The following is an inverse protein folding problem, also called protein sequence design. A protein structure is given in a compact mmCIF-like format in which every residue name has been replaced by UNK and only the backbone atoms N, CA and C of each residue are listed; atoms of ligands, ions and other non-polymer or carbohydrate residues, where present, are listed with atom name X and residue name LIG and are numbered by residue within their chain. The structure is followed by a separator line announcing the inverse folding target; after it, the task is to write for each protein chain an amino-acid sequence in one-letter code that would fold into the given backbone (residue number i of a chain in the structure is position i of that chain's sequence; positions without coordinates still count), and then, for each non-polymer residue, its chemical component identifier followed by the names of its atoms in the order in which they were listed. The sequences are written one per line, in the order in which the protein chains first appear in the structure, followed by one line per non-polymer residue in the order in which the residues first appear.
data_IF_884807853587
#
_entry.id   IF_884807853587
#
_cell.length_a   1.000
_cell.length_b   1.000
_cell.length_c   1.000
_cell.angle_alpha   90.00
_cell.angle_beta   90.00
_cell.angle_gamma   90.00
#
_symmetry.space_group_name_H-M   'P 1'
#
loop_
_entity.id
_entity.type
_entity.pdbx_description
1 polymer ?
#
# COMPACT_ATOMS: atom_id res chain seq x y z
N UNK A 1 -37.57 -0.10 -54.07
CA UNK A 1 -37.25 -0.65 -52.27
C UNK A 1 -35.63 -0.28 -52.50
N UNK A 2 -35.80 1.44 -51.68
CA UNK A 2 -36.02 1.97 -50.65
C UNK A 2 -34.97 1.53 -49.61
N UNK A 3 -33.92 2.52 -48.86
CA UNK A 3 -33.95 3.98 -48.60
C UNK A 3 -32.42 4.76 -48.51
N UNK A 4 -31.71 5.31 -49.15
CA UNK A 4 -30.77 5.58 -49.16
C UNK A 4 -31.19 7.54 -48.96
N UNK A 5 -30.46 8.75 -48.24
CA UNK A 5 -29.88 8.44 -47.10
C UNK A 5 -30.30 9.87 -46.45
N UNK A 6 -29.79 9.68 -44.74
CA UNK A 6 -29.99 11.04 -43.87
C UNK A 6 -28.19 10.97 -43.74
N UNK A 7 -27.39 11.70 -44.36
CA UNK A 7 -26.37 11.93 -44.10
C UNK A 7 -26.05 13.60 -44.80
N UNK A 8 -26.77 14.31 -45.35
CA UNK A 8 -27.05 15.86 -45.55
C UNK A 8 -26.90 17.46 -44.33
N UNK A 9 -28.04 16.51 -43.10
CA UNK A 9 -28.66 17.42 -41.92
C UNK A 9 -27.22 17.59 -41.31
N UNK A 10 -26.27 16.35 -41.28
CA UNK A 10 -25.09 16.86 -39.86
C UNK A 10 -24.11 17.79 -40.47
N UNK A 11 -24.14 17.84 -41.82
CA UNK A 11 -22.75 18.32 -42.38
C UNK A 11 -23.44 20.15 -42.06
N UNK A 12 -24.57 20.40 -42.78
CA UNK A 12 -25.08 22.08 -42.25
C UNK A 12 -24.90 22.45 -40.89
N UNK A 13 -25.36 21.66 -39.78
CA UNK A 13 -25.16 21.92 -38.36
C UNK A 13 -23.52 21.94 -37.78
N UNK A 14 -22.38 21.47 -38.17
CA UNK A 14 -21.32 22.01 -38.23
C UNK A 14 -21.01 23.12 -38.74
N UNK A 15 -21.52 23.81 -39.45
CA UNK A 15 -20.75 25.58 -39.60
C UNK A 15 -21.30 26.64 -39.29
N UNK A 16 -22.76 26.21 -38.50
CA UNK A 16 -23.14 26.83 -37.68
C UNK A 16 -22.82 27.06 -36.62
N UNK A 17 -21.61 26.37 -36.21
CA UNK A 17 -21.26 26.76 -34.36
C UNK A 17 -19.88 27.91 -34.47
N UNK A 18 -19.72 28.55 -33.92
CA UNK A 18 -18.11 29.54 -33.68
C UNK A 18 -17.30 29.09 -33.39
N UNK A 19 -15.82 28.70 -33.87
CA UNK A 19 -14.82 27.93 -33.40
C UNK A 19 -14.10 28.31 -32.16
N UNK A 20 -14.18 27.20 -31.46
CA UNK A 20 -13.63 27.36 -29.88
C UNK A 20 -12.65 28.20 -29.90
N UNK A 21 -12.63 29.72 -28.83
CA UNK A 21 -11.79 30.52 -28.37
C UNK A 21 -10.96 29.63 -27.61
N UNK A 22 -9.34 30.00 -28.60
CA UNK A 22 -8.17 29.70 -28.20
C UNK A 22 -7.91 30.94 -27.46
N UNK A 23 -7.78 31.06 -25.67
CA UNK A 23 -6.95 31.45 -24.98
C UNK A 23 -5.60 32.09 -25.24
N UNK A 24 -5.58 33.45 -26.09
CA UNK A 24 -4.32 33.40 -26.26
C UNK A 24 -3.84 34.26 -25.18
N UNK A 25 -2.90 33.72 -24.40
CA UNK A 25 -1.94 34.01 -23.31
C UNK A 25 -1.03 35.48 -24.17
N UNK A 26 -1.43 36.41 -22.93
CA UNK A 26 -0.96 37.93 -23.41
C UNK A 26 0.86 37.67 -23.83
N UNK A 27 1.21 38.40 -24.66
CA UNK A 27 2.26 37.64 -25.16
C UNK A 27 3.36 38.49 -23.63
N UNK A 28 3.04 38.99 -22.90
CA UNK A 28 3.90 39.10 -21.26
C UNK A 28 3.96 38.07 -20.18
N UNK A 29 2.82 37.26 -20.32
CA UNK A 29 2.70 35.88 -19.75
C UNK A 29 3.83 34.84 -20.40
N UNK A 30 3.60 35.02 -21.99
CA UNK A 30 4.57 34.06 -22.70
C UNK A 30 5.94 34.37 -22.34
N UNK A 31 6.28 35.79 -22.03
CA UNK A 31 7.51 36.58 -22.24
C UNK A 31 7.98 35.84 -20.59
N UNK A 32 7.28 35.61 -19.59
CA UNK A 32 7.62 35.42 -18.17
C UNK A 32 7.66 33.80 -17.88
N UNK A 33 6.77 32.83 -18.49
CA UNK A 33 7.33 31.62 -19.01
C UNK A 33 8.42 31.45 -19.47
N UNK A 34 8.66 31.69 -20.67
CA UNK A 34 9.71 32.08 -21.03
C UNK A 34 11.14 32.02 -20.40
N UNK A 35 10.86 33.40 -19.91
CA UNK A 35 12.71 33.47 -18.86
C UNK A 35 12.27 32.72 -17.52
N UNK A 36 11.62 32.25 -17.03
CA UNK A 36 11.66 30.94 -16.09
C UNK A 36 11.93 29.84 -16.53
N UNK A 37 11.50 28.65 -17.44
CA UNK A 37 12.10 28.13 -18.00
C UNK A 37 13.44 28.06 -18.58
N UNK A 38 14.03 29.21 -19.58
CA UNK A 38 15.16 29.57 -19.72
C UNK A 38 16.16 29.63 -18.28
N UNK A 39 15.99 30.63 -17.46
CA UNK A 39 16.76 30.44 -16.58
C UNK A 39 16.94 28.85 -15.74
N UNK A 40 15.52 28.18 -15.33
CA UNK A 40 15.56 26.33 -15.11
C UNK A 40 16.62 25.50 -16.01
N UNK A 41 16.62 25.86 -17.13
CA UNK A 41 17.64 24.74 -17.79
C UNK A 41 18.85 25.39 -18.35
N UNK A 42 19.45 26.77 -17.68
CA UNK A 42 20.57 27.26 -17.59
C UNK A 42 21.38 26.81 -16.33
N UNK A 43 20.77 27.03 -15.46
CA UNK A 43 20.77 26.46 -13.82
C UNK A 43 21.46 25.00 -13.74
N UNK A 44 20.75 24.21 -14.80
CA UNK A 44 20.78 23.19 -15.12
C UNK A 44 21.97 22.34 -15.65
N UNK A 45 22.26 23.74 -16.47
CA UNK A 45 23.52 23.67 -17.50
C UNK A 45 25.01 24.51 -17.37
N UNK A 46 25.15 24.71 -15.95
CA UNK A 46 26.30 25.35 -15.52
C UNK A 46 27.61 24.16 -15.15
N UNK A 47 28.23 24.33 -16.30
CA UNK A 47 29.55 23.05 -15.84
C UNK A 47 30.26 23.47 -14.02
N UNK A 48 30.42 22.91 -13.21
CA UNK A 48 31.31 23.08 -11.64
C UNK A 48 32.55 23.10 -12.57
N UNK A 49 33.75 24.08 -12.16
CA UNK A 49 34.65 24.51 -12.69
C UNK A 49 35.39 23.14 -11.51
N UNK A 50 36.43 22.30 -12.26
CA UNK A 50 37.17 21.29 -11.51
C UNK A 50 38.41 21.99 -10.96
N UNK A 51 38.27 21.56 -9.80
CA UNK A 51 39.61 21.48 -8.98
C UNK A 51 40.27 20.32 -8.74
N UNK A 52 41.69 20.62 -9.99
CA UNK A 52 42.70 19.02 -9.39
C UNK A 52 43.38 19.29 -7.99
N UNK A 53 43.01 18.15 -7.17
CA UNK A 53 44.12 17.63 -6.49
C UNK A 53 43.89 16.48 -6.32
N UNK A 54 45.44 15.60 -6.37
CA UNK A 54 45.68 14.54 -6.55
C UNK A 54 45.68 13.59 -4.95
N UNK A 55 45.07 12.93 -4.40
CA UNK A 55 45.45 11.52 -4.04
C UNK A 55 44.13 10.63 -3.62
N UNK A 56 43.94 9.13 -4.21
CA UNK A 56 44.33 7.74 -4.25
C UNK A 56 42.90 7.25 -3.73
N UNK A 57 42.64 6.51 -4.61
CA UNK A 57 40.77 6.00 -5.14
C UNK A 57 40.37 4.83 -3.91
N UNK A 58 39.10 4.69 -3.27
CA UNK A 58 38.44 3.83 -2.70
C UNK A 58 36.82 4.45 -2.99
N UNK A 59 36.27 3.71 -3.73
CA UNK A 59 35.01 4.22 -4.20
C UNK A 59 33.64 3.13 -3.57
N UNK A 60 33.49 3.84 -2.71
CA UNK A 60 32.05 3.83 -2.18
C UNK A 60 30.70 4.25 -3.00
N UNK A 61 30.10 3.54 -4.00
CA UNK A 61 29.10 3.81 -4.17
C UNK A 61 27.76 3.60 -3.59
N UNK A 62 27.42 4.35 -2.98
CA UNK A 62 25.73 3.95 -2.04
C UNK A 62 24.57 4.38 -3.18
N UNK A 63 24.17 2.34 -3.01
CA UNK A 63 22.94 2.78 -3.97
C UNK A 63 21.64 2.97 -3.04
N UNK A 64 20.81 3.73 -3.50
CA UNK A 64 19.64 4.09 -2.74
C UNK A 64 18.83 2.81 -2.74
N UNK A 65 18.32 2.31 -1.81
CA UNK A 65 17.32 0.95 -1.68
C UNK A 65 16.32 1.70 -1.89
N UNK A 66 15.50 0.71 -2.70
CA UNK A 66 14.04 0.66 -2.89
C UNK A 66 13.55 -0.42 -1.82
N UNK A 67 12.59 -0.04 -0.76
CA UNK A 67 11.65 -0.61 0.12
C UNK A 67 10.62 -0.71 -0.34
N UNK A 68 10.23 -1.95 -0.99
CA UNK A 68 8.88 -2.29 -1.31
C UNK A 68 7.66 -2.03 -0.38
N UNK A 69 6.94 -1.45 -0.78
CA UNK A 69 5.44 -1.18 -1.08
C UNK A 69 4.70 0.14 -1.61
N UNK A 70 5.00 -0.39 -3.45
CA UNK A 70 4.44 1.16 -4.10
C UNK A 70 3.05 0.87 -3.80
N UNK A 71 2.45 1.06 -3.09
CA UNK A 71 1.18 1.14 -2.74
C UNK A 71 1.15 3.02 -3.83
N UNK A 72 0.97 3.05 -5.35
CA UNK A 72 1.27 4.01 -5.65
C UNK A 72 -0.43 4.95 -6.05
N UNK A 73 -0.45 5.66 -4.83
CA UNK A 73 -1.64 6.73 -4.48
C UNK A 73 -1.04 8.27 -5.33
N UNK A 74 -1.79 8.56 -6.24
CA UNK A 74 -2.15 9.38 -6.76
C UNK A 74 -3.36 10.72 -6.82
N UNK A 75 -3.08 11.90 -6.33
CA UNK A 75 -3.95 13.11 -6.00
C UNK A 75 -4.64 13.46 -7.31
N UNK A 76 -5.40 13.02 -8.07
CA UNK A 76 -6.50 12.95 -9.51
C UNK A 76 -6.73 14.99 -9.54
N UNK A 77 -5.85 15.71 -10.09
CA UNK A 77 -6.75 16.58 -10.34
C UNK A 77 -7.39 16.79 -11.72
N UNK A 78 -8.32 17.30 -11.48
CA UNK A 78 -9.91 16.80 -12.35
C UNK A 78 -9.69 17.13 -14.18
N UNK A 79 -10.39 16.38 -14.94
CA UNK A 79 -10.37 16.83 -16.48
C UNK A 79 -11.48 16.11 -16.89
N UNK A 80 -12.38 16.53 -17.62
CA UNK A 80 -13.54 16.09 -18.19
C UNK A 80 -13.98 14.78 -19.44
N UNK A 81 -14.50 14.08 -18.86
CA UNK A 81 -15.52 13.24 -19.86
C UNK A 81 -15.11 12.34 -21.73
N UNK A 82 -15.71 11.20 -21.22
CA UNK A 82 -16.25 10.52 -21.95
C UNK A 82 -16.61 8.91 -21.92
N UNK A 83 -17.91 8.55 -22.49
CA UNK A 83 -18.92 7.29 -22.07
C UNK A 83 -18.08 5.71 -22.01
N UNK A 84 -18.18 4.78 -21.00
CA UNK A 84 -17.73 3.54 -21.71
C UNK A 84 -18.64 3.23 -22.26
N UNK A 85 -18.22 2.29 -23.35
CA UNK A 85 -19.19 1.06 -23.93
C UNK A 85 -18.87 0.07 -22.68
N UNK A 86 -20.09 -1.26 -23.22
CA UNK A 86 -20.50 -2.26 -22.45
C UNK A 86 -19.06 -3.38 -22.01
N UNK A 87 -19.00 -4.19 -20.70
CA UNK A 87 -18.75 -5.28 -20.89
C UNK A 87 -18.97 -5.36 -19.36
N UNK A 88 -20.28 -6.22 -18.65
CA UNK A 88 -19.96 -7.64 -18.54
C UNK A 88 -20.16 -8.45 -17.40
N UNK A 89 -21.09 -8.22 -16.66
CA UNK A 89 -20.84 -9.08 -15.36
C UNK A 89 -21.21 -8.72 -14.23
N UNK A 90 -22.37 -8.00 -13.73
CA UNK A 90 -22.88 -8.39 -12.28
C UNK A 90 -23.66 -9.98 -12.15
N UNK A 91 -22.88 -10.33 -11.29
CA UNK A 91 -23.29 -11.38 -10.21
C UNK A 91 -24.68 -10.92 -9.29
N UNK A 92 -25.79 -10.63 -9.32
CA UNK A 92 -26.83 -10.48 -8.02
C UNK A 92 -26.14 -11.64 -7.10
N UNK A 93 -26.41 -10.80 -5.89
CA UNK A 93 -26.84 -11.82 -4.89
C UNK A 93 -28.01 -11.74 -4.08
N UNK A 94 -28.85 -12.89 -4.41
CA UNK A 94 -29.90 -13.12 -3.54
C UNK A 94 -30.13 -12.98 -2.03
N UNK A 95 -30.83 -11.77 -1.64
CA UNK A 95 -31.37 -11.71 -0.06
C UNK A 95 -31.90 -12.93 0.02
N UNK A 96 -31.70 -13.75 0.88
CA UNK A 96 -32.44 -15.21 1.37
C UNK A 96 -32.62 -14.48 2.96
N UNK A 97 -34.45 -13.70 2.77
CA UNK A 97 -35.03 -13.68 4.55
C UNK A 97 -35.12 -15.00 4.93
N UNK A 98 -34.96 -15.22 6.27
CA UNK A 98 -35.65 -16.31 7.25
C UNK A 98 -37.04 -15.30 8.34
N UNK A 99 -37.71 -15.73 8.22
CA UNK A 99 -38.76 -16.00 8.76
C UNK A 99 -38.79 -17.03 10.47
N UNK A 100 -39.07 -16.77 10.93
CA UNK A 100 -39.00 -17.87 11.84
C UNK A 100 -38.68 -17.98 13.62
N UNK A 101 -39.46 -17.11 14.21
CA UNK A 101 -39.26 -17.34 15.64
C UNK A 101 -39.42 -18.79 16.21
N UNK A 102 -38.75 -19.06 17.48
CA UNK A 102 -38.56 -20.40 17.92
C UNK A 102 -37.47 -20.05 19.13
N UNK A 103 -37.94 -19.83 20.48
CA UNK A 103 -37.28 -19.91 21.62
C UNK A 103 -37.12 -21.39 22.50
N UNK A 104 -35.74 -21.25 22.40
CA UNK A 104 -35.44 -22.13 23.45
C UNK A 104 -34.20 -22.72 23.85
N UNK A 105 -33.80 -22.27 25.44
CA UNK A 105 -32.32 -22.96 25.87
C UNK A 105 -31.22 -22.57 25.94
N UNK A 106 -30.57 -22.28 27.43
CA UNK A 106 -29.59 -21.70 27.84
C UNK A 106 -28.19 -22.22 27.05
N UNK A 107 -27.37 -21.76 26.85
CA UNK A 107 -26.07 -21.47 26.74
C UNK A 107 -25.72 -20.32 26.67
N UNK A 108 -24.39 -19.74 27.56
CA UNK A 108 -23.68 -18.95 27.61
C UNK A 108 -23.36 -19.12 26.32
N UNK A 109 -24.04 -17.74 25.28
CA UNK A 109 -23.20 -17.25 24.09
C UNK A 109 -22.30 -16.55 24.54
N UNK A 110 -20.58 -16.79 23.83
CA UNK A 110 -19.62 -15.94 23.74
C UNK A 110 -20.48 -14.57 23.80
N UNK A 111 -20.34 -13.31 24.41
CA UNK A 111 -21.11 -12.33 24.35
C UNK A 111 -19.63 -11.94 22.46
N UNK A 112 -20.87 -11.68 21.72
CA UNK A 112 -20.61 -10.94 20.40
C UNK A 112 -19.95 -9.92 20.63
N UNK A 113 -18.21 -9.78 20.77
CA UNK A 113 -17.45 -8.40 21.59
C UNK A 113 -18.45 -7.23 20.25
N UNK A 114 -19.22 -5.94 21.25
CA UNK A 114 -19.87 -5.14 20.65
C UNK A 114 -18.59 -4.60 19.74
N UNK A 115 -19.44 -4.51 18.46
CA UNK A 115 -18.45 -3.44 17.78
C UNK A 115 -18.01 -2.10 18.37
N UNK A 116 -16.66 -1.93 18.44
CA UNK A 116 -16.29 -0.79 18.58
C UNK A 116 -17.23 0.39 18.29
N UNK A 117 -17.25 1.64 18.80
CA UNK A 117 -18.46 2.79 19.00
C UNK A 117 -16.97 3.55 18.31
N UNK A 118 -16.00 3.59 17.76
CA UNK A 118 -15.22 4.41 17.17
C UNK A 118 -13.95 3.64 16.92
N UNK A 119 -13.03 4.32 15.96
CA UNK A 119 -11.82 3.78 15.17
C UNK A 119 -10.75 3.71 16.69
N UNK A 120 -10.75 4.87 17.28
CA UNK A 120 -9.69 5.28 18.28
C UNK A 120 -10.49 4.04 19.26
N UNK A 121 -11.34 3.74 19.66
CA UNK A 121 -11.36 2.67 20.73
C UNK A 121 -11.35 1.47 20.58
N UNK A 122 -11.42 1.05 18.58
CA UNK A 122 -10.39 -0.07 18.34
C UNK A 122 -9.32 -0.38 18.59
N UNK A 123 -8.46 0.54 18.17
CA UNK A 123 -6.99 0.69 17.54
C UNK A 123 -7.11 0.65 19.75
N UNK A 124 -7.49 1.37 20.57
CA UNK A 124 -7.02 1.18 22.06
C UNK A 124 -7.08 -0.44 22.58
N UNK A 125 -8.20 -0.98 21.78
CA UNK A 125 -8.58 -2.57 22.41
C UNK A 125 -7.35 -3.18 21.28
N UNK A 126 -6.66 -2.95 20.16
CA UNK A 126 -6.18 -3.96 19.71
C UNK A 126 -4.74 -3.28 19.95
N UNK A 127 -4.15 -2.41 20.82
CA UNK A 127 -2.89 -2.27 21.70
C UNK A 127 -3.14 -3.03 22.68
N UNK A 128 -4.44 -2.82 23.47
CA UNK A 128 -4.25 -4.12 25.03
C UNK A 128 -4.02 -5.07 24.54
N UNK A 129 -4.46 -5.37 23.75
CA UNK A 129 -4.71 -7.29 22.83
C UNK A 129 -3.25 -7.53 22.14
N UNK A 130 -2.67 -6.56 21.88
CA UNK A 130 -0.93 -6.66 21.37
C UNK A 130 0.00 -6.75 22.60
N UNK A 131 -0.15 -6.00 23.38
CA UNK A 131 0.60 -5.93 24.85
C UNK A 131 0.60 -7.04 25.71
N UNK A 132 -0.79 -8.32 25.44
CA UNK A 132 -1.09 -9.31 26.19
C UNK A 132 -0.09 -10.33 25.64
N UNK A 133 0.20 -10.17 24.14
CA UNK A 133 0.71 -11.28 23.47
C UNK A 133 2.60 -11.67 24.12
N UNK A 134 2.66 -12.83 24.10
CA UNK A 134 4.18 -13.38 24.47
C UNK A 134 4.96 -12.67 23.07
N UNK A 135 6.20 -11.72 23.37
CA UNK A 135 7.13 -12.59 22.44
C UNK A 135 7.71 -13.26 21.75
N UNK A 136 7.63 -13.38 20.56
CA UNK A 136 8.24 -14.63 20.04
C UNK A 136 10.39 -15.09 20.08
N UNK A 137 10.20 -15.53 20.47
CA UNK A 137 11.80 -15.90 20.65
C UNK A 137 12.44 -16.19 18.92
N UNK A 138 13.16 -15.08 18.77
CA UNK A 138 13.95 -14.88 17.25
C UNK A 138 15.09 -14.50 17.78
N UNK A 139 15.85 -15.73 16.85
CA UNK A 139 17.32 -15.60 16.73
C UNK A 139 17.65 -14.53 15.40
N UNK A 140 18.52 -13.84 15.63
CA UNK A 140 19.32 -13.43 14.59
C UNK A 140 20.05 -13.91 13.65
N UNK A 141 19.90 -15.01 13.01
CA UNK A 141 20.10 -15.81 12.13
C UNK A 141 19.33 -16.40 11.43
N UNK A 142 18.04 -16.07 11.51
CA UNK A 142 17.05 -16.33 10.95
C UNK A 142 16.27 -15.19 10.21
N UNK A 143 15.18 -15.87 10.12
CA UNK A 143 13.90 -15.12 8.88
C UNK A 143 13.00 -14.82 9.47
N UNK A 144 12.11 -13.50 9.37
CA UNK A 144 11.08 -13.54 9.57
C UNK A 144 9.93 -13.56 7.68
N UNK A 145 9.40 -14.99 8.17
CA UNK A 145 8.11 -14.77 7.18
C UNK A 145 7.14 -14.28 6.97
N UNK A 146 6.74 -13.69 5.89
CA UNK A 146 5.61 -13.31 5.76
C UNK A 146 4.77 -13.76 4.78
N UNK A 147 3.72 -15.09 4.15
CA UNK A 147 3.03 -14.39 3.09
C UNK A 147 1.81 -13.70 3.42
N UNK A 148 1.75 -13.17 2.41
CA UNK A 148 0.12 -12.50 1.63
C UNK A 148 -0.64 -12.91 0.29
N UNK A 149 -1.62 -12.75 0.72
CA UNK A 149 -2.65 -12.88 -0.59
C UNK A 149 -2.99 -11.07 -0.94
N UNK A 150 -2.12 -10.98 -2.20
CA UNK A 150 -2.17 -9.25 -2.65
C UNK A 150 -3.02 -8.91 -4.19
N UNK A 151 -3.62 -8.11 -4.05
CA UNK A 151 -3.59 -6.86 -5.80
C UNK A 151 -3.62 -5.90 -5.37
N UNK A 152 -2.90 -5.72 -7.14
CA UNK A 152 -2.42 -4.16 -7.06
C UNK A 152 -2.93 -3.48 -8.20
N UNK A 153 -2.54 -2.29 -8.28
CA UNK A 153 -2.90 -1.52 -9.61
C UNK A 153 -1.44 -1.33 -10.31
N UNK A 154 -1.89 -1.38 -11.18
CA UNK A 154 -0.44 -1.54 -12.53
C UNK A 154 -1.06 -0.10 -13.33
N UNK A 155 0.17 0.67 -13.44
CA UNK A 155 -0.68 1.99 -14.24
C UNK A 155 0.73 1.83 -15.70
N UNK A 156 0.10 2.24 -16.85
CA UNK A 156 0.67 1.80 -18.16
C UNK A 156 0.02 2.98 -19.10
N UNK A 157 0.93 3.16 -20.05
CA UNK A 157 0.54 3.88 -20.86
C UNK A 157 1.97 5.06 -21.21
N UNK A 158 2.43 5.51 -22.07
CA UNK A 158 3.14 6.60 -21.94
C UNK A 158 3.06 8.32 -21.13
N UNK A 159 2.10 8.30 -20.22
CA UNK A 159 1.81 8.95 -19.33
C UNK A 159 1.16 8.46 -17.95
N UNK A 160 1.27 7.23 -17.56
CA UNK A 160 0.54 6.25 -16.56
C UNK A 160 -1.01 6.13 -16.66
N UNK A 161 -1.86 6.51 -17.93
CA UNK A 161 -3.15 6.88 -17.69
C UNK A 161 -3.85 5.39 -17.59
N UNK A 162 -2.85 4.18 -17.96
CA UNK A 162 -4.16 2.80 -18.00
C UNK A 162 -3.60 2.72 -16.61
N UNK A 163 -4.63 2.48 -15.58
CA UNK A 163 -4.47 1.43 -14.64
C UNK A 163 -5.33 0.24 -14.95
N UNK A 164 -4.56 -1.17 -14.47
CA UNK A 164 -5.10 -1.99 -14.54
C UNK A 164 -5.04 -2.45 -13.09
N UNK A 165 -6.21 -3.30 -12.69
CA UNK A 165 -5.79 -4.19 -11.58
C UNK A 165 -5.34 -5.45 -11.67
N UNK A 166 -4.40 -5.95 -10.93
CA UNK A 166 -3.95 -7.28 -11.03
C UNK A 166 -5.05 -7.88 -10.75
N UNK A 167 -5.02 -9.58 -11.17
CA UNK A 167 -5.56 -10.48 -10.44
C UNK A 167 -4.77 -10.53 -8.97
N UNK A 168 -5.56 -11.29 -8.33
CA UNK A 168 -5.06 -11.40 -6.92
C UNK A 168 -4.12 -13.05 -6.61
N UNK A 169 -2.50 -12.61 -6.26
CA UNK A 169 -1.72 -13.80 -6.20
C UNK A 169 -1.47 -13.59 -4.87
N UNK A 170 0.07 -15.11 -4.77
CA UNK A 170 0.25 -14.86 -3.42
C UNK A 170 1.55 -14.23 -3.78
N UNK A 171 2.09 -13.46 -2.65
CA UNK A 171 3.59 -12.52 -2.24
C UNK A 171 4.00 -13.57 -0.93
N UNK A 172 5.56 -13.59 -1.06
CA UNK A 172 6.01 -14.38 0.14
C UNK A 172 7.35 -13.61 0.09
N UNK A 173 7.71 -13.34 1.42
CA UNK A 173 8.64 -12.86 2.12
C UNK A 173 9.84 -13.19 3.40
N UNK A 174 10.45 -13.43 3.25
CA UNK A 174 11.43 -13.73 4.07
C UNK A 174 12.44 -12.47 4.24
N UNK A 175 12.37 -11.73 5.52
CA UNK A 175 13.74 -10.70 6.08
C UNK A 175 14.79 -11.26 6.78
N UNK A 176 15.75 -11.10 6.95
CA UNK A 176 16.75 -11.40 7.85
C UNK A 176 16.36 -10.36 9.44
N UNK A 177 16.63 -11.24 10.64
CA UNK A 177 16.12 -11.03 11.94
C UNK A 177 17.13 -9.59 12.27
N UNK A 178 18.36 -9.72 11.49
CA UNK A 178 18.88 -8.49 12.05
C UNK A 178 19.37 -7.91 10.97
N UNK A 179 19.08 -8.26 9.67
CA UNK A 179 19.72 -7.22 8.40
C UNK A 179 21.10 -7.75 7.56
N UNK A 180 21.37 -9.06 8.70
CA UNK A 180 23.09 -9.44 7.60
C UNK A 180 22.77 -10.06 7.02
N UNK A 181 21.70 -11.05 6.80
CA UNK A 181 21.65 -11.62 5.38
C UNK A 181 21.05 -11.46 3.97
N UNK A 182 20.71 -11.82 3.07
CA UNK A 182 20.10 -11.70 2.02
C UNK A 182 18.70 -12.18 2.38
N UNK A 183 17.66 -11.15 1.67
CA UNK A 183 16.51 -11.50 1.94
C UNK A 183 15.79 -12.28 0.94
N UNK A 184 14.56 -12.71 0.87
CA UNK A 184 14.19 -13.02 -0.48
C UNK A 184 12.51 -12.28 -0.50
N UNK A 185 11.94 -12.21 -1.74
CA UNK A 185 10.62 -11.82 -2.28
C UNK A 185 10.26 -12.76 -3.56
N UNK A 186 9.21 -13.60 -3.40
CA UNK A 186 8.28 -14.56 -3.85
C UNK A 186 6.88 -13.86 -4.36
N UNK A 187 6.63 -13.39 -5.55
CA UNK A 187 5.07 -12.83 -5.86
C UNK A 187 5.32 -13.64 -7.43
N UNK A 188 4.10 -14.09 -7.57
CA UNK A 188 3.80 -14.57 -8.92
C UNK A 188 3.34 -13.34 -9.35
N UNK A 189 3.96 -13.32 -10.83
CA UNK A 189 3.45 -12.49 -11.98
C UNK A 189 3.77 -11.18 -11.63
N UNK A 190 5.28 -11.12 -10.73
CA UNK A 190 5.59 -10.23 -11.36
C UNK A 190 7.71 -11.09 -11.46
N UNK A 191 8.01 -11.18 -12.80
CA UNK A 191 9.37 -11.38 -13.02
C UNK A 191 9.98 -10.59 -12.49
N UNK A 192 10.84 -11.05 -11.34
CA UNK A 192 12.30 -10.36 -10.93
C UNK A 192 13.18 -10.45 -11.82
N UNK A 193 13.02 -8.57 -12.32
CA UNK A 193 13.93 -8.61 -13.06
C UNK A 193 15.09 -7.91 -12.51
N UNK A 194 16.21 -8.67 -12.73
CA UNK A 194 17.47 -8.28 -11.88
C UNK A 194 17.73 -6.94 -12.32
N UNK A 195 18.99 -6.18 -12.24
CA UNK A 195 19.33 -5.16 -12.70
C UNK A 195 19.64 -4.86 -14.13
N UNK A 196 19.59 -5.82 -14.40
CA UNK A 196 20.88 -6.24 -15.40
C UNK A 196 19.70 -6.94 -16.62
N UNK A 197 18.24 -6.80 -16.87
CA UNK A 197 17.43 -7.95 -17.49
C UNK A 197 17.42 -9.09 -17.46
N UNK A 198 17.81 -9.78 -16.51
CA UNK A 198 18.31 -11.07 -16.25
C UNK A 198 16.77 -12.09 -15.73
N UNK A 199 15.63 -12.61 -15.49
CA UNK A 199 15.66 -13.27 -14.83
C UNK A 199 16.26 -13.59 -13.20
N UNK A 200 15.18 -13.44 -12.47
CA UNK A 200 15.50 -13.52 -11.14
C UNK A 200 16.03 -14.76 -10.56
N UNK A 201 16.06 -15.55 -9.41
CA UNK A 201 16.28 -16.93 -9.21
C UNK A 201 15.60 -17.68 -10.18
N UNK A 202 15.82 -19.14 -9.88
CA UNK A 202 15.25 -20.09 -11.30
C UNK A 202 13.94 -20.05 -10.58
N UNK A 203 13.67 -20.15 -9.31
CA UNK A 203 12.44 -20.18 -8.77
C UNK A 203 11.60 -18.81 -8.83
N UNK A 204 11.77 -18.07 -9.21
CA UNK A 204 10.81 -16.66 -9.40
C UNK A 204 11.16 -16.11 -8.46
N UNK A 205 12.05 -16.02 -7.44
CA UNK A 205 12.28 -15.25 -6.61
C UNK A 205 13.28 -13.78 -6.73
N UNK A 206 12.81 -12.87 -6.41
CA UNK A 206 13.93 -11.13 -6.23
C UNK A 206 15.24 -11.82 -5.19
N UNK A 207 15.96 -11.98 -4.90
CA UNK A 207 17.08 -11.77 -3.85
C UNK A 207 16.90 -10.58 -3.59
N UNK A 208 16.66 -10.16 -1.76
CA UNK A 208 16.51 -8.61 -1.32
C UNK A 208 17.94 -8.75 -0.57
N UNK A 209 18.91 -7.38 -1.25
CA UNK A 209 20.52 -6.85 -0.56
C UNK A 209 19.64 -7.21 1.32
N UNK A 210 21.05 -7.41 1.95
CA UNK A 210 21.23 -7.30 3.33
C UNK A 210 21.18 -5.92 3.85
N UNK A 211 20.72 -5.74 4.96
CA UNK A 211 19.71 -4.46 5.44
C UNK A 211 21.23 -3.55 6.43
N UNK A 212 22.00 -3.09 6.13
CA UNK A 212 23.45 -2.75 6.43
C UNK A 212 22.83 -1.41 7.37
N UNK A 213 21.90 -0.78 7.57
CA UNK A 213 21.18 -0.24 7.95
C UNK A 213 19.49 0.53 8.12
N UNK A 214 19.30 -0.99 8.96
CA UNK A 214 17.81 -0.40 9.40
C UNK A 214 17.32 0.71 9.96
N UNK A 215 16.29 0.98 9.23
CA UNK A 215 15.16 1.88 9.10
C UNK A 215 13.59 2.09 9.21
N UNK A 216 12.41 2.75 9.34
CA UNK A 216 11.13 2.79 9.19
C UNK A 216 10.82 2.28 7.54
N UNK A 217 11.93 2.66 6.93
CA UNK A 217 11.74 2.13 5.17
C UNK A 217 12.08 0.70 4.63
N UNK A 218 13.15 0.38 5.68
CA UNK A 218 13.90 -1.07 5.68
C UNK A 218 14.15 -1.30 7.28
N UNK A 219 13.24 -1.90 7.63
CA UNK A 219 12.89 -2.50 9.11
C UNK A 219 13.49 -4.06 8.79
N UNK A 220 14.13 -4.19 9.99
CA UNK A 220 14.61 -5.35 10.67
C UNK A 220 13.61 -5.92 12.34
N UNK A 221 13.69 -7.02 12.60
CA UNK A 221 13.10 -7.17 13.70
C UNK A 221 14.14 -6.35 14.87
N UNK A 222 15.13 -6.71 15.09
CA UNK A 222 16.37 -5.68 15.82
C UNK A 222 16.09 -4.27 16.05
N UNK A 223 15.68 -3.75 14.26
CA UNK A 223 15.54 -2.87 14.75
C UNK A 223 14.34 -2.20 15.47
N UNK A 224 12.85 -3.11 15.29
CA UNK A 224 12.28 -2.72 15.60
C UNK A 224 11.96 -2.99 17.40
N UNK A 225 12.84 -3.78 18.00
CA UNK A 225 13.02 -3.70 19.14
C UNK A 225 13.51 -2.87 20.05
N UNK A 226 13.66 -1.83 18.87
CA UNK A 226 14.47 -0.47 19.62
C UNK A 226 13.80 0.70 19.39
N UNK A 227 12.77 0.24 18.69
CA UNK A 227 11.52 1.78 18.51
C UNK A 227 11.47 1.93 20.01
N UNK A 228 10.62 3.36 20.09
CA UNK A 228 10.07 3.68 21.08
C UNK A 228 8.91 3.21 21.61
N UNK A 229 8.43 2.65 22.52
CA UNK A 229 6.99 1.95 23.16
C UNK A 229 5.81 3.24 23.79
N UNK A 230 6.71 4.55 23.74
CA UNK A 230 5.93 5.10 23.95
C UNK A 230 4.88 5.68 22.70
N UNK A 231 3.84 5.82 22.56
CA UNK A 231 3.17 5.58 21.45
C UNK A 231 2.99 7.47 20.93
N UNK A 232 3.38 8.33 21.62
CA UNK A 232 3.91 10.07 21.28
C UNK A 232 5.17 9.98 20.43
N UNK A 233 6.38 9.48 21.24
CA UNK A 233 7.61 9.19 21.12
C UNK A 233 7.49 8.38 19.50
N UNK A 234 7.05 7.41 19.20
CA UNK A 234 6.86 6.89 17.87
C UNK A 234 6.14 7.14 17.04
N UNK A 235 4.86 7.76 17.18
CA UNK A 235 4.71 8.62 16.17
C UNK A 235 5.37 9.79 15.80
N UNK A 236 5.89 10.46 16.58
CA UNK A 236 6.78 11.35 16.18
C UNK A 236 7.70 11.07 15.29
N UNK A 237 8.71 10.01 15.51
CA UNK A 237 9.47 9.68 14.87
C UNK A 237 9.43 8.84 13.64
N UNK A 238 8.20 7.90 13.76
CA UNK A 238 7.44 7.88 12.15
C UNK A 238 7.35 8.99 11.35
N UNK A 239 6.43 10.39 11.88
CA UNK A 239 6.09 11.35 10.95
C UNK A 239 7.51 11.94 10.53
N UNK A 240 8.66 12.40 11.55
CA UNK A 240 9.83 12.36 11.04
C UNK A 240 10.32 11.69 9.81
N UNK A 241 10.62 10.65 9.60
CA UNK A 241 10.68 10.04 8.55
C UNK A 241 10.04 9.44 7.69
N UNK A 242 8.87 9.68 7.49
CA UNK A 242 7.70 9.78 6.12
C UNK A 242 7.70 11.01 5.58
N UNK A 243 8.73 12.38 6.24
CA UNK A 243 8.64 13.77 6.00
C UNK A 243 7.10 14.46 6.14
N UNK A 244 7.24 15.99 5.68
CA UNK A 244 6.29 16.81 5.82
C UNK A 244 5.33 16.70 5.25
N UNK A 245 5.26 15.66 4.37
CA UNK A 245 4.19 15.81 3.06
C UNK A 245 4.40 16.66 2.10
N UNK A 246 2.63 16.97 1.63
CA UNK A 246 2.23 18.25 0.92
C UNK A 246 1.25 19.33 2.01
N UNK A 247 1.04 18.66 2.93
CA UNK A 247 0.02 19.04 4.04
C UNK A 247 -0.03 18.24 4.94
N UNK A 248 -0.58 18.90 6.33
CA UNK A 248 -0.62 18.60 7.59
C UNK A 248 -1.41 17.00 7.37
N UNK A 249 -2.85 16.87 6.42
CA UNK A 249 -3.52 15.87 6.57
C UNK A 249 -3.03 14.46 5.66
N UNK A 250 -1.63 15.11 4.38
CA UNK A 250 -0.87 14.11 3.80
C UNK A 250 0.32 13.81 4.40
N UNK A 251 0.70 14.58 5.73
CA UNK A 251 1.68 14.15 6.57
C UNK A 251 0.89 12.91 7.46
N UNK A 252 0.05 13.00 7.82
CA UNK A 252 -1.09 11.76 9.02
C UNK A 252 -0.81 10.60 7.52
N UNK A 253 -1.60 11.03 6.60
CA UNK A 253 -1.69 10.10 6.21
C UNK A 253 -0.55 9.09 5.62
N UNK A 254 1.10 9.53 5.38
CA UNK A 254 1.98 8.89 5.27
C UNK A 254 2.23 8.43 6.90
N UNK A 255 1.69 8.89 7.83
CA UNK A 255 2.12 8.26 9.09
C UNK A 255 0.91 7.23 9.55
N UNK A 256 0.31 7.21 8.54
CA UNK A 256 -0.47 6.14 8.92
C UNK A 256 -0.22 4.69 7.77
N UNK A 257 0.29 5.30 6.62
CA UNK A 257 0.22 4.25 5.89
C UNK A 257 1.81 3.60 6.38
N UNK A 258 2.80 4.37 6.95
CA UNK A 258 3.79 3.42 7.50
C UNK A 258 3.57 2.84 8.45
N UNK A 259 2.51 3.00 9.34
CA UNK A 259 2.04 1.92 10.65
C UNK A 259 1.49 0.82 10.11
N UNK A 260 0.78 0.94 9.40
CA UNK A 260 0.21 -0.07 8.40
C UNK A 260 1.02 -1.04 7.75
N UNK A 261 2.24 -0.77 7.15
CA UNK A 261 3.20 -1.66 6.76
C UNK A 261 3.71 -2.45 7.56
N UNK A 262 4.06 -1.53 8.95
CA UNK A 262 4.82 -2.00 9.89
C UNK A 262 4.06 -3.28 10.34
N UNK A 263 2.58 -3.21 10.66
CA UNK A 263 2.01 -3.89 11.20
C UNK A 263 1.22 -5.43 10.13
N UNK A 264 1.49 -4.90 8.76
CA UNK A 264 1.31 -5.73 8.04
C UNK A 264 2.61 -6.87 7.32
N UNK A 265 3.53 -6.36 7.48
CA UNK A 265 4.76 -7.03 6.43
C UNK A 265 5.60 -7.31 8.03
N UNK A 266 5.49 -7.58 9.43
CA UNK A 266 6.59 -7.63 9.79
C UNK A 266 6.03 -8.38 11.13
N UNK A 267 7.09 -9.13 11.98
CA UNK A 267 6.48 -9.82 13.27
C UNK A 267 7.09 -8.32 13.81
N UNK A 268 6.20 -7.93 14.96
CA UNK A 268 6.35 -6.35 15.57
C UNK A 268 6.29 -7.08 17.27
N UNK A 269 7.51 -6.97 17.57
CA UNK A 269 7.66 -7.44 18.87
C UNK A 269 6.20 -6.76 20.02
N UNK A 270 5.50 -7.60 21.01
CA UNK A 270 4.58 -6.74 21.47
C UNK A 270 4.14 -5.41 22.09
N UNK A 271 5.09 -5.08 23.06
CA UNK A 271 5.00 -3.60 23.17
C UNK A 271 5.45 -2.63 21.58
N UNK A 272 6.01 -2.87 20.86
CA UNK A 272 6.10 -2.06 19.48
C UNK A 272 4.40 -1.94 18.71
N UNK A 273 4.15 -3.58 18.50
CA UNK A 273 2.95 -3.18 17.92
C UNK A 273 1.83 -2.91 19.08
N UNK A 274 1.31 -2.66 20.33
CA UNK A 274 0.94 -2.19 20.85
C UNK A 274 1.05 -0.49 20.65
N UNK A 275 2.65 -0.32 20.71
CA UNK A 275 2.37 0.92 20.56
C UNK A 275 2.54 2.10 18.93
N UNK A 276 1.94 1.47 18.29
CA UNK A 276 2.04 1.83 17.02
C UNK A 276 0.58 1.42 16.65
N UNK A 277 -0.21 0.62 17.25
CA UNK A 277 -1.88 1.01 17.16
C UNK A 277 -2.30 2.38 18.52
N UNK A 278 -1.88 2.76 19.35
CA UNK A 278 -1.63 3.42 20.26
C UNK A 278 -1.75 5.04 19.55
N UNK A 279 -0.02 4.74 18.55
CA UNK A 279 0.14 5.70 17.54
C UNK A 279 -0.88 6.17 17.16
N UNK A 280 -1.49 5.08 15.85
CA UNK A 280 -2.36 5.45 14.64
C UNK A 280 -3.75 5.70 15.47
N UNK A 281 -3.81 5.69 16.37
CA UNK A 281 -5.17 6.07 17.01
C UNK A 281 -5.05 7.51 17.74
N UNK A 282 -3.88 8.36 17.44
CA UNK A 282 -3.64 9.37 17.88
C UNK A 282 -3.44 9.92 16.39
N UNK A 283 -3.70 10.14 15.08
CA UNK A 283 -3.77 10.51 14.49
C UNK A 283 -5.16 11.00 13.74
N UNK A 284 -5.73 12.08 13.68
CA UNK A 284 -6.19 12.97 13.47
C UNK A 284 -7.11 12.64 12.38
N UNK A 285 -8.46 11.98 12.19
CA UNK A 285 -9.17 11.94 11.00
C UNK A 285 -9.04 10.32 10.81
N UNK A 286 -9.00 9.29 11.62
CA UNK A 286 -8.75 7.76 11.73
C UNK A 286 -10.56 7.73 11.63
N UNK A 287 -10.76 6.38 10.62
CA UNK A 287 -12.61 6.42 10.79
C UNK A 287 -12.54 4.70 10.78
N UNK A 288 -14.06 4.75 10.91
CA UNK A 288 -14.32 3.33 11.85
C UNK A 288 -15.56 2.84 10.61
N UNK A 289 -15.11 1.41 9.93
CA UNK A 289 -16.15 1.20 8.90
C UNK A 289 -16.54 -0.79 9.35
N UNK A 290 -17.45 -0.74 10.17
CA UNK A 290 -18.04 -2.04 11.33
C UNK A 290 -17.67 -3.10 10.56
N UNK A 291 -17.64 -3.16 9.38
CA UNK A 291 -17.75 -4.60 8.76
C UNK A 291 -16.95 -4.17 7.48
N UNK A 292 -16.10 -5.22 7.19
CA UNK A 292 -15.37 -5.13 5.52
C UNK A 292 -14.43 -6.70 5.45
N UNK A 293 -14.36 -6.75 4.24
CA UNK A 293 -13.54 -8.71 4.37
C UNK A 293 -12.51 -8.15 3.85
N UNK A 294 -11.08 -9.11 4.03
CA UNK A 294 -9.84 -9.02 3.36
C UNK A 294 -10.04 -9.46 1.99
N UNK A 295 -8.75 -9.48 1.31
CA UNK A 295 -8.37 -10.23 0.22
C UNK A 295 -8.96 -11.94 -0.26
N UNK A 296 -9.14 -12.49 1.04
CA UNK A 296 -9.36 -14.09 1.56
C UNK A 296 -11.47 -14.13 1.94
N UNK A 297 -11.69 -13.01 1.83
CA UNK A 297 -13.04 -13.11 2.21
C UNK A 297 -13.60 -13.36 3.75
N UNK A 298 -11.94 -12.80 4.56
CA UNK A 298 -12.42 -13.03 6.65
C UNK A 298 -13.11 -11.95 6.40
N UNK A 299 -13.91 -11.61 7.34
CA UNK A 299 -14.59 -10.28 7.76
C UNK A 299 -14.50 -10.05 9.43
N UNK A 300 -14.05 -8.68 9.09
CA UNK A 300 -13.39 -7.82 10.28
C UNK A 300 -13.86 -6.63 10.51
N UNK A 301 -13.39 -6.02 11.39
CA UNK A 301 -13.70 -4.11 11.34
C UNK A 301 -12.45 -3.43 10.95
N UNK A 302 -12.72 -2.36 9.53
CA UNK A 302 -12.04 -1.68 9.34
C UNK A 302 -11.30 -0.40 10.00
N UNK A 303 -10.27 0.19 10.16
CA UNK A 303 -9.66 1.61 10.24
C UNK A 303 -9.29 2.25 8.84
N UNK A 304 -10.04 3.53 8.99
CA UNK A 304 -9.69 4.11 7.59
C UNK A 304 -9.18 5.26 7.53
N UNK A 305 -8.18 5.27 6.71
CA UNK A 305 -7.47 7.00 6.80
C UNK A 305 -7.53 7.55 5.00
N UNK A 306 -8.63 8.64 5.04
CA UNK A 306 -8.74 9.12 3.41
C UNK A 306 -7.37 9.93 3.32
N UNK A 307 -7.25 10.30 2.53
CA UNK A 307 -6.07 10.46 1.18
C UNK A 307 -6.59 10.55 -0.39
N UNK A 308 -7.12 11.64 -0.43
CA UNK A 308 -7.49 12.74 -1.97
C UNK A 308 -8.28 11.75 -2.30
N UNK A 309 -8.63 11.10 -3.23
CA UNK A 309 -9.90 10.55 -3.65
C UNK A 309 -10.03 8.57 -3.46
N UNK A 310 -9.08 8.54 -2.15
CA UNK A 310 -9.52 7.34 -1.69
C UNK A 310 -8.94 7.20 -0.45
N UNK A 311 -9.71 6.42 -0.06
CA UNK A 311 -9.06 5.94 1.80
C UNK A 311 -8.68 4.50 2.17
N UNK A 312 -8.02 4.85 2.57
CA UNK A 312 -6.78 2.86 3.13
C UNK A 312 -7.69 2.86 4.40
N UNK A 313 -7.93 1.45 4.40
CA UNK A 313 -8.75 0.93 5.86
C UNK A 313 -7.81 0.10 5.80
N UNK A 314 -7.09 -0.74 7.01
CA UNK A 314 -7.07 -1.68 7.50
C UNK A 314 -7.99 -2.58 8.67
N UNK A 315 -7.97 -4.15 8.00
CA UNK A 315 -9.51 -4.82 8.36
C UNK A 315 -8.47 -5.44 9.70
N UNK A 316 -9.08 -5.46 10.45
CA UNK A 316 -8.89 -5.53 11.60
C UNK A 316 -9.58 -7.17 12.37
N UNK A 317 -9.47 -8.07 13.29
CA UNK A 317 -9.50 -9.28 13.32
C UNK A 317 -10.20 -9.10 14.32
N UNK A 318 -11.84 -9.45 14.51
CA UNK A 318 -12.62 -8.90 15.73
C UNK A 318 -12.02 -10.22 17.03
N UNK A 319 -11.64 -9.61 18.35
CA UNK A 319 -11.33 -10.60 19.29
C UNK A 319 -9.53 -10.61 19.27
N UNK A 320 -9.58 -10.91 18.22
CA UNK A 320 -7.92 -11.24 18.43
C UNK A 320 -6.96 -9.94 17.81
N UNK A 321 -7.44 -8.86 17.23
CA UNK A 321 -7.34 -7.92 16.74
C UNK A 321 -6.15 -7.64 15.97
N UNK A 322 -5.58 -8.84 14.84
CA UNK A 322 -4.69 -9.07 14.28
C UNK A 322 -4.68 -7.83 13.08
N UNK A 323 -4.10 -7.70 12.04
CA UNK A 323 -4.61 -7.47 11.10
C UNK A 323 -4.52 -7.94 9.97
N UNK A 324 -5.51 -8.36 9.49
CA UNK A 324 -6.19 -9.58 8.70
C UNK A 324 -5.76 -8.60 7.29
N UNK A 325 -5.89 -7.67 7.05
CA UNK A 325 -5.42 -7.22 5.20
C UNK A 325 -5.58 -5.74 5.15
N UNK A 326 -5.66 -5.19 4.03
CA UNK A 326 -5.82 -3.68 3.78
C UNK A 326 -6.24 -3.84 2.24
N UNK A 327 -7.50 -2.87 2.34
CA UNK A 327 -7.66 -2.46 0.96
C UNK A 327 -7.44 -0.74 0.73
N UNK A 328 -7.81 -0.73 -0.36
CA UNK A 328 -8.24 1.25 -0.59
C UNK A 328 -9.54 1.12 -1.11
N UNK A 329 -10.23 1.90 -0.61
CA UNK A 329 -11.77 2.28 -1.16
C UNK A 329 -11.71 3.38 -1.77
N UNK A 330 -11.99 3.76 -3.03
CA UNK A 330 -12.71 4.81 -3.78
C UNK A 330 -13.24 5.78 -3.21
N UNK A 331 -13.13 7.16 -2.82
CA UNK A 331 -13.81 7.73 -2.47
C UNK A 331 -14.87 8.74 -3.87
N UNK A 332 -14.65 8.58 -4.98
CA UNK A 332 -15.56 9.01 -6.39
C UNK A 332 -14.97 7.87 -7.04
N UNK A 333 -16.07 8.18 -8.35
CA UNK A 333 -16.21 7.16 -9.35
C UNK A 333 -14.20 7.61 -10.72
N UNK A 334 -14.24 6.67 -10.83
CA UNK A 334 -13.12 6.91 -11.78
C UNK A 334 -12.38 6.26 -12.32
N UNK A 335 -11.44 5.72 -13.08
CA UNK A 335 -10.56 4.95 -14.19
C UNK A 335 -10.85 3.23 -13.25
N UNK A 336 -10.50 3.72 -12.34
CA UNK A 336 -10.44 2.02 -11.26
C UNK A 336 -11.98 1.42 -10.78
N UNK A 337 -12.94 2.03 -11.13
CA UNK A 337 -14.28 1.83 -10.49
C UNK A 337 -14.77 3.21 -9.76
N UNK A 338 -16.12 2.11 -9.53
CA UNK A 338 -17.40 3.28 -8.83
C UNK A 338 -16.79 3.85 -7.17
N UNK A 339 -17.35 4.86 -6.97
CA UNK A 339 -17.02 5.14 -5.43
C UNK A 339 -17.58 3.85 -4.39
N UNK A 340 -16.91 3.48 -3.49
CA UNK A 340 -17.08 2.71 -2.50
C UNK A 340 -16.58 1.39 -3.16
N UNK A 341 -16.14 1.31 -4.21
CA UNK A 341 -15.62 -0.14 -4.74
C UNK A 341 -14.13 -0.44 -4.18
N UNK A 342 -13.40 -1.43 -3.52
CA UNK A 342 -12.68 -2.23 -2.91
C UNK A 342 -11.55 -2.34 -3.88
N UNK A 343 -10.19 -1.26 -4.03
CA UNK A 343 -9.04 -1.90 -5.29
C UNK A 343 -7.76 -2.15 -4.24
N UNK A 344 -6.40 -2.75 -4.85
CA UNK A 344 -5.80 -3.50 -4.12
C UNK A 344 -6.01 -4.13 -2.90
N UNK A 345 -7.02 -4.82 -2.66
CA UNK A 345 -7.27 -5.66 -1.47
C UNK A 345 -6.01 -7.13 -1.10
N UNK A 346 -5.92 -6.57 0.03
CA UNK A 346 -4.62 -7.89 0.48
C UNK A 346 -5.06 -8.32 1.41
N UNK A 347 -4.94 -10.07 1.71
CA UNK A 347 -5.22 -10.26 2.77
C UNK A 347 -3.43 -11.09 3.45
N UNK A 348 -3.12 -11.36 4.78
CA UNK A 348 -1.90 -12.09 5.85
C UNK A 348 -2.70 -13.02 6.39
N UNK A 349 -1.57 -14.02 5.59
CA UNK A 349 -2.27 -15.55 5.68
C UNK A 349 -1.25 -15.98 6.95
N UNK A 350 -0.24 -15.34 7.10
CA UNK A 350 0.66 -16.60 7.59
C UNK A 350 2.07 -15.13 8.15
N UNK A 351 2.64 -15.39 9.36
CA UNK A 351 3.63 -14.82 10.15
C UNK A 351 4.27 -15.46 10.63
N UNK A 352 5.87 -15.56 10.52
CA UNK A 352 6.52 -17.06 11.48
C UNK A 352 7.92 -16.40 11.59
N UNK A 353 8.50 -17.35 12.20
CA UNK A 353 9.89 -16.97 12.40
C UNK A 353 10.53 -18.63 11.48
N UNK A 354 11.54 -18.11 10.86
CA UNK A 354 12.25 -19.49 10.10
C UNK A 354 13.82 -19.53 9.68
N UNK A 355 13.93 -20.78 9.45
CA UNK A 355 15.67 -20.82 10.13
C UNK A 355 16.43 -20.41 8.51
N UNK A 356 15.96 -20.21 7.56
CA UNK A 356 16.43 -19.90 6.23
C UNK A 356 15.29 -19.50 4.86
N UNK A 357 15.70 -18.64 4.42
CA UNK A 357 15.17 -17.70 3.09
C UNK A 357 14.57 -18.29 2.33
N UNK A 358 13.29 -19.11 2.19
CA UNK A 358 12.60 -20.03 1.31
C UNK A 358 11.92 -20.69 1.99
N UNK A 359 12.30 -21.23 3.26
CA UNK A 359 11.19 -22.17 4.29
C UNK A 359 9.79 -21.41 4.60
N UNK A 360 8.93 -22.25 4.04
CA UNK A 360 7.29 -22.37 4.55
C UNK A 360 7.08 -22.96 5.99
N UNK A 361 6.52 -22.35 6.61
CA UNK A 361 5.82 -22.95 8.27
C UNK A 361 5.45 -24.03 7.95
N UNK A 362 5.70 -25.23 8.78
CA UNK A 362 4.57 -26.38 8.26
C UNK A 362 5.27 -27.50 7.11
N UNK A 363 6.14 -27.05 6.55
CA UNK A 363 6.99 -27.96 5.60
C UNK A 363 7.91 -28.68 6.54
N UNK A 364 7.76 -30.25 6.21
CA UNK A 364 8.90 -30.25 6.67
C UNK A 364 10.64 -30.28 6.05
N UNK A 365 11.15 -28.90 6.37
CA UNK A 365 12.06 -29.24 5.96
C UNK A 365 12.89 -30.62 5.68
N UNK A 366 13.41 -30.80 4.03
CA UNK A 366 13.87 -31.49 3.67
C UNK A 366 15.63 -31.94 4.61
N UNK A 367 15.11 -32.53 5.28
CA UNK A 367 16.25 -33.35 5.78
C UNK A 367 17.32 -34.22 5.20
N UNK A 368 17.87 -33.38 4.46
CA UNK A 368 19.57 -34.35 4.15
C UNK A 368 19.45 -34.29 2.70
N UNK A 369 20.81 -33.73 2.50
CA UNK A 369 21.84 -35.20 1.89
C UNK A 369 23.09 -34.01 2.01
N UNK A 370 23.62 -35.18 3.64
CA UNK A 370 24.87 -35.31 3.78
C UNK A 370 26.12 -35.19 2.80
#
# INVERSE_FOLDING_TARGET
MNAKRDTDGRAELSSLLPAPAQPELTADRHQLLRGHLMNEITDAARPVPAVRRHRKLGWIAMPAMVGGLALALVLGTGGNGATPGQAAGATQSAAVQPDGAGQSGGAKAPVLNAVPASAVELLGQAAQAAAKKPADQVKDGQFVYVRTLVSGVEYSGPDGSVATVRPLHPREIWLSVDGSKPGLLVEQGHPAAGKDGKPGRPDGGLELPPVAHPSLDAPTYRFLEKLPTDADALLKQIREASGPGKSPEHADSLAFKMIGELLMEQITPPAVRSALYQAAAKIPGVTLTPDAADAAGRHGVAVGFAVGDSRIEWIVEPGGYELLGVRQVLLKDGPLGRKGDAVAPSSVEVRAVVDKAGDVPGKPGDQGRS
#
